data_IF_789909462853
#
_entry.id   IF_789909462853
#
_cell.length_a   1.000
_cell.length_b   1.000
_cell.length_c   1.000
_cell.angle_alpha   90.00
_cell.angle_beta   90.00
_cell.angle_gamma   90.00
#
_symmetry.space_group_name_H-M   'P 1'
#
loop_
_entity.id
_entity.type
_entity.pdbx_description
1 polymer ?
#
# COMPACT_ATOMS: atom_id res chain seq x y z
N UNK A 1 12.57 53.91 -13.29
CA UNK A 1 13.09 52.42 -13.06
C UNK A 1 12.17 52.01 -11.92
N UNK A 2 11.54 51.10 -12.40
CA UNK A 2 11.22 49.51 -10.98
C UNK A 2 9.64 49.11 -11.18
N UNK A 3 10.00 48.04 -12.36
CA UNK A 3 8.72 47.31 -12.33
C UNK A 3 9.61 45.43 -12.99
N UNK A 4 10.01 45.28 -12.37
CA UNK A 4 10.69 43.98 -12.49
C UNK A 4 11.26 42.83 -11.08
N UNK A 5 10.07 43.49 -9.94
CA UNK A 5 9.88 42.55 -9.18
C UNK A 5 8.97 41.58 -8.60
N UNK A 6 8.01 41.76 -9.18
CA UNK A 6 6.55 40.53 -9.23
C UNK A 6 6.77 39.41 -9.74
N UNK A 7 7.76 39.09 -10.66
CA UNK A 7 7.77 38.11 -11.83
C UNK A 7 8.65 36.78 -11.23
N UNK A 8 9.20 36.95 -10.14
CA UNK A 8 10.04 35.73 -9.58
C UNK A 8 9.93 34.83 -9.00
N UNK A 9 8.89 35.66 -7.55
CA UNK A 9 8.68 34.93 -6.69
C UNK A 9 7.22 34.02 -7.37
N UNK A 10 6.69 33.69 -8.53
CA UNK A 10 6.00 32.41 -8.96
C UNK A 10 6.67 31.74 -9.46
N UNK A 11 8.03 31.21 -9.68
CA UNK A 11 8.13 30.31 -10.49
C UNK A 11 9.16 29.56 -9.43
N UNK A 12 8.82 29.52 -8.04
CA UNK A 12 9.65 28.54 -6.98
C UNK A 12 8.53 27.57 -6.66
N UNK A 13 7.46 28.29 -6.88
CA UNK A 13 6.36 27.08 -6.34
C UNK A 13 5.94 26.22 -7.20
N UNK A 14 5.96 26.13 -8.48
CA UNK A 14 5.92 25.31 -9.50
C UNK A 14 6.66 24.07 -9.40
N UNK A 15 8.21 24.17 -9.12
CA UNK A 15 8.73 23.39 -9.15
C UNK A 15 8.76 22.02 -7.57
N UNK A 16 7.90 22.37 -6.60
CA UNK A 16 7.77 21.47 -5.79
C UNK A 16 6.62 20.56 -5.74
N UNK A 17 5.44 21.10 -6.76
CA UNK A 17 4.88 20.37 -7.57
C UNK A 17 5.07 19.24 -8.26
N UNK A 18 5.85 19.24 -9.10
CA UNK A 18 6.33 18.35 -9.73
C UNK A 18 7.41 16.98 -9.42
N UNK A 19 7.85 17.76 -8.34
CA UNK A 19 8.50 16.30 -7.46
C UNK A 19 7.66 15.47 -7.14
N UNK A 20 6.61 15.85 -6.22
CA UNK A 20 5.47 14.70 -5.72
C UNK A 20 5.11 14.00 -6.22
N UNK A 21 4.70 14.48 -7.73
CA UNK A 21 4.22 13.69 -8.46
C UNK A 21 4.95 12.23 -9.12
N UNK A 22 6.64 12.43 -9.27
CA UNK A 22 7.48 11.61 -9.67
C UNK A 22 7.43 10.31 -8.74
N UNK A 23 6.94 10.57 -7.45
CA UNK A 23 7.03 9.21 -6.25
C UNK A 23 6.17 8.68 -6.23
N UNK A 24 5.26 8.93 -7.43
CA UNK A 24 3.61 7.98 -7.64
C UNK A 24 4.58 6.85 -9.14
N UNK A 25 5.33 7.23 -9.25
CA UNK A 25 5.82 6.06 -10.16
C UNK A 25 5.92 4.77 -9.43
N UNK A 26 5.01 4.05 -9.78
CA UNK A 26 4.90 2.14 -9.38
C UNK A 26 6.59 2.36 -9.29
N UNK A 27 6.60 1.97 -8.15
CA UNK A 27 8.17 1.36 -7.45
C UNK A 27 7.44 -0.08 -8.14
N UNK A 28 8.07 -1.25 -8.68
CA UNK A 28 7.98 -2.37 -8.31
C UNK A 28 8.21 -2.87 -7.15
N UNK A 29 7.06 -3.27 -6.25
CA UNK A 29 6.88 -3.62 -5.16
C UNK A 29 7.90 -4.91 -5.30
N UNK A 30 8.98 -4.64 -3.70
CA UNK A 30 9.92 -5.97 -4.35
C UNK A 30 9.50 -6.87 -3.67
N UNK A 31 9.03 -7.90 -4.51
CA UNK A 31 8.19 -9.17 -4.11
C UNK A 31 8.87 -10.46 -3.58
N UNK A 32 10.45 -9.76 -2.57
CA UNK A 32 11.19 -10.73 -2.04
C UNK A 32 11.52 -10.59 -0.82
N UNK A 33 10.54 -9.48 -0.03
CA UNK A 33 10.54 -9.11 1.20
C UNK A 33 9.74 -8.97 1.93
N UNK A 34 8.26 -9.54 1.44
CA UNK A 34 7.19 -9.11 1.75
C UNK A 34 6.93 -10.15 2.72
N UNK A 35 6.76 -9.71 4.19
CA UNK A 35 6.55 -10.19 5.31
C UNK A 35 5.33 -11.65 5.37
N UNK A 36 6.06 -12.47 5.48
CA UNK A 36 4.66 -13.66 5.01
C UNK A 36 3.09 -13.72 5.52
N UNK A 37 3.02 -12.75 6.43
CA UNK A 37 1.49 -12.65 7.13
C UNK A 37 0.78 -11.86 6.07
N UNK A 38 1.48 -10.61 5.22
CA UNK A 38 0.90 -9.80 4.34
C UNK A 38 0.41 -10.48 2.84
N UNK A 39 1.36 -11.80 2.50
CA UNK A 39 0.86 -12.90 1.31
C UNK A 39 -0.40 -13.21 1.49
N UNK A 40 -1.21 -13.21 0.45
CA UNK A 40 -2.55 -13.84 0.07
C UNK A 40 -2.01 -15.16 0.72
N UNK A 41 -3.29 -15.82 1.71
CA UNK A 41 -3.06 -17.20 1.43
C UNK A 41 -3.58 -18.04 0.30
N UNK A 42 -3.35 -19.26 0.08
CA UNK A 42 -3.87 -19.83 -1.16
C UNK A 42 -5.67 -19.98 -0.96
N UNK A 43 -5.91 -19.96 -2.00
CA UNK A 43 -8.00 -19.76 -2.00
C UNK A 43 -8.30 -21.52 -1.37
N UNK A 44 -9.00 -21.11 -0.42
CA UNK A 44 -9.72 -22.53 0.41
C UNK A 44 -10.73 -22.22 0.91
N UNK A 45 -11.82 -22.03 -0.12
CA UNK A 45 -13.30 -21.58 -0.37
C UNK A 45 -13.59 -22.02 1.62
N UNK A 46 -14.51 -21.51 2.89
CA UNK A 46 -15.38 -21.75 3.76
C UNK A 46 -15.51 -20.82 4.72
N UNK A 47 -16.15 -21.28 5.48
CA UNK A 47 -16.65 -20.25 6.74
C UNK A 47 -15.79 -20.64 8.01
N UNK A 48 -14.87 -21.09 7.76
CA UNK A 48 -13.54 -20.90 9.20
C UNK A 48 -13.74 -20.17 10.25
N UNK A 49 -12.47 -19.72 9.50
CA UNK A 49 -11.91 -18.04 10.27
C UNK A 49 -11.41 -17.26 8.85
N UNK A 50 -11.85 -15.65 9.44
CA UNK A 50 -11.15 -14.37 8.67
C UNK A 50 -10.20 -13.73 9.15
N UNK A 51 -9.10 -13.88 7.96
CA UNK A 51 -7.70 -13.11 7.75
C UNK A 51 -7.99 -11.96 7.33
N UNK A 52 -6.76 -10.92 6.92
CA UNK A 52 -6.31 -10.23 6.45
C UNK A 52 -4.91 -10.13 5.61
N UNK A 53 -4.87 -9.47 4.51
CA UNK A 53 -3.63 -10.05 3.85
C UNK A 53 -3.78 -8.03 2.87
N UNK A 54 -2.53 -8.48 2.57
CA UNK A 54 -1.83 -7.00 1.59
C UNK A 54 -2.45 -7.50 -0.31
N UNK A 55 -3.25 -6.49 -0.57
CA UNK A 55 -3.40 -6.68 -2.03
C UNK A 55 -2.82 -5.57 -2.71
N UNK A 56 -0.90 -5.63 -3.39
CA UNK A 56 -0.62 -4.85 -3.94
C UNK A 56 -1.59 -3.31 -4.85
N UNK A 57 -2.34 -3.86 -5.46
CA UNK A 57 -3.44 -2.60 -6.05
C UNK A 57 -4.58 -2.21 -5.38
N UNK A 58 -5.06 -2.83 -3.92
CA UNK A 58 -6.21 -2.20 -2.97
C UNK A 58 -5.83 -2.41 -1.66
N UNK A 59 -4.84 -2.74 -1.28
CA UNK A 59 -3.88 -2.65 -0.07
C UNK A 59 -4.84 -4.02 0.94
N UNK A 60 -4.60 -3.44 2.22
CA UNK A 60 -5.00 -4.93 2.93
C UNK A 60 -6.54 -5.07 2.61
N UNK A 61 -7.04 -6.52 2.61
CA UNK A 61 -7.71 -6.94 2.20
C UNK A 61 -8.36 -8.12 3.47
N UNK A 62 -10.02 -8.59 3.45
CA UNK A 62 -10.20 -9.61 4.27
C UNK A 62 -10.22 -10.78 3.19
N UNK A 63 -9.85 -12.08 4.00
CA UNK A 63 -10.43 -12.97 3.25
C UNK A 63 -11.13 -13.92 4.35
N UNK A 64 -12.05 -14.99 4.19
CA UNK A 64 -12.62 -16.10 4.84
C UNK A 64 -12.38 -17.44 4.34
N UNK A 65 -11.91 -18.40 5.17
CA UNK A 65 -10.96 -19.51 4.86
C UNK A 65 -11.95 -20.52 5.47
N UNK A 66 -11.40 -21.76 4.94
CA UNK A 66 -12.58 -22.96 5.29
C UNK A 66 -11.87 -23.43 6.52
N UNK A 67 -12.26 -24.15 7.71
CA UNK A 67 -11.90 -24.52 9.13
C UNK A 67 -10.30 -24.93 8.95
N UNK A 68 -10.10 -25.80 7.56
CA UNK A 68 -8.87 -27.13 8.13
C UNK A 68 -8.23 -25.90 6.68
N UNK A 69 -8.17 -25.15 6.38
CA UNK A 69 -7.53 -24.10 5.87
C UNK A 69 -6.00 -24.01 6.23
N UNK A 70 -4.61 -24.24 5.68
CA UNK A 70 -3.74 -23.43 6.21
C UNK A 70 -3.27 -21.93 5.30
N UNK A 71 -2.56 -21.25 6.87
CA UNK A 71 -2.20 -19.60 6.71
C UNK A 71 -0.35 -19.50 6.58
N UNK A 72 -0.70 -18.12 6.37
CA UNK A 72 0.64 -17.89 6.68
C UNK A 72 1.05 -17.06 8.12
N UNK A 73 0.18 -17.66 9.14
CA UNK A 73 -0.06 -16.59 10.42
C UNK A 73 -0.54 -15.09 9.89
N UNK A 74 -1.84 -14.39 9.04
CA UNK A 74 -2.13 -13.28 8.32
C UNK A 74 -2.63 -12.85 9.78
N UNK A 75 -2.75 -11.59 9.69
CA UNK A 75 -3.30 -10.66 10.22
C UNK A 75 -4.51 -11.08 10.74
N UNK A 76 -5.21 -10.96 12.04
CA UNK A 76 -6.84 -10.87 12.50
C UNK A 76 -7.74 -10.01 12.01
N UNK A 77 -6.99 -8.76 11.88
CA UNK A 77 -7.94 -7.14 11.84
C UNK A 77 -7.02 -7.25 10.32
N UNK A 78 -7.70 -5.82 10.13
CA UNK A 78 -7.41 -5.13 8.68
C UNK A 78 -6.44 -4.15 9.44
N UNK A 79 -6.32 -3.30 10.32
CA UNK A 79 -6.19 -2.33 10.91
C UNK A 79 -4.51 -3.30 11.52
N UNK A 80 -4.17 -4.77 11.96
CA UNK A 80 -2.73 -4.87 11.67
C UNK A 80 -2.28 -5.46 10.94
N UNK A 81 -3.06 -5.76 9.63
CA UNK A 81 -2.32 -5.82 8.36
C UNK A 81 -2.01 -4.12 8.02
N UNK A 82 -2.61 -3.11 7.96
CA UNK A 82 -2.51 -1.84 7.86
C UNK A 82 -1.21 -1.51 8.48
N UNK A 83 -0.92 -1.62 10.16
CA UNK A 83 0.12 -1.30 10.65
C UNK A 83 1.37 -2.02 10.38
N UNK A 84 1.69 -3.69 9.36
CA UNK A 84 2.60 -4.33 9.29
C UNK A 84 2.99 -4.37 8.02
N UNK A 85 1.85 -4.21 7.29
CA UNK A 85 2.11 -4.35 5.47
C UNK A 85 2.66 -3.20 4.91
N UNK A 86 3.08 -3.15 3.80
CA UNK A 86 3.00 -2.00 2.80
C UNK A 86 1.89 -0.62 3.05
N UNK A 87 2.22 0.66 2.88
CA UNK A 87 1.04 1.65 2.86
C UNK A 87 0.24 0.81 1.46
N UNK A 88 -1.10 1.18 1.56
CA UNK A 88 -1.96 0.97 -0.09
C UNK A 88 -1.34 2.05 -0.76
N UNK A 89 -1.33 1.93 -2.39
CA UNK A 89 -0.93 3.27 -3.17
C UNK A 89 -2.05 4.13 -3.43
#
# INVERSE_FOLDING_TARGET
MKATIAVLCFLVAVVYTIVVEAKTMSRPIDEDALNPKCVKPADCPGTGKTLSYYDPKSGCKLITLGKNCTDNGNYPTLELCRKYCLPAP
#
